data_IF_427290195483
#
_entry.id   IF_427290195483
#
_cell.length_a   1.000
_cell.length_b   1.000
_cell.length_c   1.000
_cell.angle_alpha   90.00
_cell.angle_beta   90.00
_cell.angle_gamma   90.00
#
_symmetry.space_group_name_H-M   'P 1'
#
loop_
_entity.id
_entity.type
_entity.pdbx_description
1 polymer ?
#
# COMPACT_ATOMS: atom_id res chain seq x y z
N UNK A 1 18.60 -12.87 3.51
CA UNK A 1 17.75 -13.93 4.10
C UNK A 1 16.80 -12.92 4.53
N UNK A 2 15.38 -13.59 4.67
CA UNK A 2 13.80 -13.04 5.30
C UNK A 2 14.68 -12.59 6.27
N UNK A 3 13.78 -11.36 6.84
CA UNK A 3 14.31 -10.80 8.55
C UNK A 3 12.95 -11.59 9.16
N UNK A 4 11.77 -11.68 8.63
CA UNK A 4 10.81 -12.06 9.10
C UNK A 4 10.06 -13.31 8.49
N UNK A 5 9.81 -14.24 9.76
CA UNK A 5 9.04 -15.59 9.93
C UNK A 5 8.06 -15.38 10.32
N UNK A 6 6.91 -15.69 9.59
CA UNK A 6 5.42 -15.81 9.98
C UNK A 6 4.70 -17.28 10.12
N UNK A 7 4.52 -16.97 11.17
CA UNK A 7 3.51 -18.49 11.67
C UNK A 7 1.85 -18.53 11.09
N UNK A 8 1.40 -19.03 10.51
CA UNK A 8 0.01 -18.72 10.07
C UNK A 8 -0.97 -20.35 10.76
N UNK A 9 -1.26 -19.83 11.82
CA UNK A 9 -2.14 -21.43 12.72
C UNK A 9 -3.23 -20.99 13.01
N UNK A 10 -4.04 -22.45 13.04
CA UNK A 10 -5.51 -22.46 12.49
C UNK A 10 -6.28 -21.81 13.86
N UNK A 11 -5.02 -21.98 15.08
CA UNK A 11 -6.32 -20.69 16.44
C UNK A 11 -5.02 -19.96 16.66
N UNK A 12 -5.84 -19.20 17.42
CA UNK A 12 -5.68 -17.40 18.00
C UNK A 12 -4.35 -18.05 19.00
N UNK A 13 -2.87 -17.71 18.89
CA UNK A 13 -1.83 -17.73 20.31
C UNK A 13 -2.81 -16.92 21.01
N UNK A 14 -3.06 -17.62 22.26
CA UNK A 14 -3.30 -17.02 23.48
C UNK A 14 -1.66 -16.76 24.14
N UNK A 15 -2.25 -16.52 25.39
CA UNK A 15 -0.95 -16.27 26.23
C UNK A 15 0.15 -17.42 26.58
N UNK A 16 -0.73 -18.47 26.82
CA UNK A 16 0.69 -19.60 27.20
C UNK A 16 1.07 -20.27 26.16
N UNK A 17 0.88 -20.18 24.54
CA UNK A 17 1.34 -20.25 23.59
C UNK A 17 2.32 -19.48 23.04
N UNK A 18 2.12 -18.08 23.72
CA UNK A 18 3.27 -17.06 23.24
C UNK A 18 4.42 -17.34 23.68
N UNK A 19 4.10 -17.78 25.42
CA UNK A 19 4.98 -18.16 26.57
C UNK A 19 6.09 -19.44 26.26
N UNK A 20 4.86 -20.84 25.57
CA UNK A 20 5.94 -21.84 24.79
C UNK A 20 6.63 -21.41 23.90
N UNK A 21 6.44 -20.13 23.27
CA UNK A 21 7.24 -20.01 21.61
C UNK A 21 8.41 -18.78 22.27
N UNK A 22 7.77 -18.34 23.33
CA UNK A 22 9.28 -17.13 23.88
C UNK A 22 10.56 -17.99 24.06
N UNK A 23 10.04 -19.01 24.85
CA UNK A 23 11.03 -19.93 25.37
C UNK A 23 12.08 -20.47 24.52
N UNK A 24 11.88 -19.98 22.70
CA UNK A 24 12.99 -20.26 22.06
C UNK A 24 14.69 -20.18 22.37
N UNK A 25 14.49 -18.71 22.99
CA UNK A 25 15.62 -18.71 23.13
C UNK A 25 16.51 -19.56 24.32
N UNK A 26 15.77 -20.18 25.06
CA UNK A 26 16.35 -20.62 26.31
C UNK A 26 15.47 -19.56 27.83
N UNK A 27 16.26 -19.92 29.21
CA UNK A 27 15.53 -19.19 29.98
C UNK A 27 16.09 -18.15 30.66
N UNK A 28 17.27 -17.97 30.14
CA UNK A 28 18.22 -16.65 29.97
C UNK A 28 17.60 -15.43 29.87
N UNK A 29 16.64 -15.50 28.48
CA UNK A 29 16.18 -14.12 27.92
C UNK A 29 15.51 -13.48 28.40
N UNK A 30 14.82 -11.83 28.73
CA UNK A 30 14.13 -11.08 29.11
C UNK A 30 13.16 -11.01 27.93
N UNK A 31 12.16 -11.03 28.20
CA UNK A 31 10.61 -10.58 27.58
C UNK A 31 10.27 -9.26 27.67
N UNK A 32 9.54 -8.35 26.63
CA UNK A 32 9.05 -7.35 26.98
C UNK A 32 8.22 -6.81 26.08
N UNK A 33 6.82 -6.60 26.93
CA UNK A 33 5.49 -5.82 25.83
C UNK A 33 5.93 -4.24 25.76
N UNK A 34 5.51 -3.88 24.14
CA UNK A 34 5.71 -2.78 23.60
C UNK A 34 4.23 -2.29 22.48
N UNK A 35 3.97 -0.85 22.53
CA UNK A 35 3.37 -0.40 21.67
C UNK A 35 1.47 -0.79 22.73
N UNK A 36 2.05 -0.69 23.24
CA UNK A 36 0.62 -0.97 24.37
C UNK A 36 0.08 -2.73 24.24
N UNK A 37 1.19 -2.92 23.82
CA UNK A 37 1.21 -4.79 24.25
C UNK A 37 0.80 -5.89 22.56
N UNK A 38 1.37 -4.66 21.59
CA UNK A 38 0.88 -5.37 20.23
C UNK A 38 2.06 -5.53 20.00
N UNK A 39 3.13 -5.17 20.57
CA UNK A 39 4.47 -5.94 19.93
C UNK A 39 5.24 -6.79 21.53
N UNK A 40 5.40 -8.15 21.18
CA UNK A 40 6.15 -8.28 22.49
C UNK A 40 7.68 -8.77 22.37
N UNK A 41 8.91 -8.11 22.85
CA UNK A 41 10.14 -8.89 22.46
C UNK A 41 11.09 -9.54 23.08
N UNK A 42 11.67 -9.99 22.66
CA UNK A 42 13.03 -11.17 23.18
C UNK A 42 14.04 -10.50 23.32
N UNK A 43 13.91 -9.83 24.38
CA UNK A 43 15.60 -9.26 24.86
C UNK A 43 17.04 -9.95 24.79
N UNK A 44 18.03 -9.51 24.24
CA UNK A 44 18.96 -9.98 25.02
C UNK A 44 19.95 -9.34 25.78
N UNK A 45 21.09 -9.33 25.75
CA UNK A 45 22.15 -8.61 26.59
C UNK A 45 21.91 -7.08 26.30
N UNK A 46 22.25 -6.43 27.75
CA UNK A 46 21.84 -5.29 27.92
C UNK A 46 20.54 -4.86 27.17
N UNK A 47 19.31 -5.40 27.63
CA UNK A 47 18.14 -4.87 27.00
C UNK A 47 17.78 -4.46 25.61
N UNK A 48 18.54 -4.86 24.53
CA UNK A 48 18.31 -4.88 22.94
C UNK A 48 17.69 -5.54 22.34
N UNK A 49 16.00 -5.57 21.87
CA UNK A 49 15.47 -6.22 21.33
C UNK A 49 16.27 -7.39 19.71
N UNK A 50 15.90 -8.47 20.29
CA UNK A 50 16.64 -9.45 19.04
C UNK A 50 15.73 -10.33 18.13
N UNK A 51 14.55 -10.48 18.80
CA UNK A 51 13.12 -10.70 18.08
C UNK A 51 11.93 -9.70 18.56
N UNK A 52 11.17 -9.27 17.71
CA UNK A 52 9.30 -8.69 17.79
C UNK A 52 8.26 -9.67 17.30
N UNK A 53 7.75 -9.78 18.10
CA UNK A 53 6.27 -10.70 18.03
C UNK A 53 5.57 -9.82 17.98
N UNK A 54 4.71 -9.63 16.58
CA UNK A 54 3.63 -9.07 16.67
C UNK A 54 2.18 -9.65 16.77
N UNK A 55 0.98 -8.69 17.17
CA UNK A 55 -0.30 -9.07 17.07
C UNK A 55 -0.69 -9.96 16.41
N UNK A 56 -1.46 -10.90 16.78
CA UNK A 56 -1.67 -12.12 15.96
C UNK A 56 -2.81 -11.12 15.15
N UNK A 57 -2.84 -11.34 13.96
CA UNK A 57 -3.90 -10.88 12.71
C UNK A 57 -4.88 -11.88 12.48
N UNK A 58 -6.34 -12.49 12.74
CA UNK A 58 -7.13 -13.18 11.94
C UNK A 58 -7.24 -12.48 10.26
N UNK A 59 -6.72 -13.34 9.22
CA UNK A 59 -7.10 -12.65 7.66
C UNK A 59 -7.91 -13.49 7.70
N UNK A 60 -9.11 -13.20 6.79
CA UNK A 60 -10.43 -13.55 6.52
C UNK A 60 -10.52 -13.87 5.35
N UNK A 61 -9.46 -12.95 4.17
CA UNK A 61 -9.66 -12.61 2.70
C UNK A 61 -9.14 -13.94 2.21
N UNK A 62 -9.76 -14.43 1.48
CA UNK A 62 -9.38 -15.77 0.61
C UNK A 62 -8.15 -15.31 -0.25
N UNK A 63 -6.90 -15.32 -0.51
CA UNK A 63 -5.75 -15.15 -1.13
C UNK A 63 -4.91 -14.09 -0.67
N UNK A 64 -5.27 -13.39 0.38
CA UNK A 64 -4.17 -12.66 0.80
C UNK A 64 -2.86 -13.23 1.12
N UNK A 65 -3.06 -13.79 1.91
CA UNK A 65 -2.01 -15.03 2.35
C UNK A 65 -0.79 -15.05 0.96
N UNK A 66 -1.00 -15.85 0.04
CA UNK A 66 -0.97 -15.96 -1.50
C UNK A 66 -0.27 -14.80 -1.89
N UNK A 67 -0.85 -13.85 -2.01
CA UNK A 67 -0.69 -12.47 -2.62
C UNK A 67 0.86 -11.55 -1.65
N UNK A 68 0.55 -11.91 -0.64
CA UNK A 68 1.57 -11.73 0.28
C UNK A 68 3.14 -11.99 0.57
N UNK A 69 2.77 -13.27 0.32
CA UNK A 69 4.33 -14.53 0.84
C UNK A 69 4.47 -15.33 0.11
N UNK A 70 3.45 -15.62 -1.17
CA UNK A 70 3.70 -16.13 -2.54
C UNK A 70 3.15 -17.71 -2.28
N UNK A 71 2.87 -18.13 -1.39
CA UNK A 71 2.60 -19.45 -0.84
C UNK A 71 0.74 -19.30 -0.50
N UNK A 72 -0.10 -20.69 -1.17
CA UNK A 72 -1.20 -20.20 -0.93
C UNK A 72 -1.56 -20.74 0.75
N UNK A 73 -2.93 -20.51 1.10
CA UNK A 73 -3.25 -20.63 3.05
C UNK A 73 -4.42 -20.95 2.97
N UNK A 74 -5.21 -21.55 4.02
CA UNK A 74 -5.58 -22.15 4.51
C UNK A 74 -6.86 -20.45 4.79
N UNK A 75 -8.50 -20.51 4.59
CA UNK A 75 -8.56 -19.06 5.41
C UNK A 75 -9.95 -19.46 6.07
N UNK A 76 -10.47 -18.93 7.21
CA UNK A 76 -9.55 -18.27 7.63
C UNK A 76 -8.45 -18.61 8.20
N UNK A 77 -7.24 -17.58 8.68
CA UNK A 77 -6.33 -18.05 9.04
C UNK A 77 -5.46 -17.17 10.12
N UNK A 78 -4.72 -17.42 11.38
CA UNK A 78 -4.05 -16.14 12.08
C UNK A 78 -2.86 -15.99 11.51
N UNK A 79 -2.54 -15.16 11.79
CA UNK A 79 -1.26 -14.45 11.21
C UNK A 79 -0.61 -13.97 12.51
N UNK A 80 1.14 -14.44 12.46
CA UNK A 80 1.84 -14.16 13.32
C UNK A 80 2.99 -13.85 12.85
N UNK A 81 3.74 -12.60 12.96
CA UNK A 81 4.61 -11.90 12.35
C UNK A 81 6.07 -11.64 13.56
N UNK A 82 7.13 -12.86 13.02
CA UNK A 82 8.11 -12.42 14.13
C UNK A 82 9.13 -11.68 13.15
N UNK A 83 10.13 -10.65 13.72
CA UNK A 83 10.92 -10.06 12.89
C UNK A 83 12.40 -9.93 13.83
N UNK A 84 13.48 -10.72 12.74
CA UNK A 84 14.37 -10.77 13.55
C UNK A 84 15.59 -8.96 13.56
N UNK A 85 15.99 -9.67 14.45
CA UNK A 85 17.01 -7.89 14.28
C UNK A 85 18.18 -8.26 13.28
N UNK A 86 18.70 -7.34 13.01
CA UNK A 86 19.75 -7.42 12.15
C UNK A 86 21.21 -7.59 12.90
N UNK A 87 21.03 -6.86 14.47
CA UNK A 87 22.43 -7.05 15.42
C UNK A 87 23.51 -8.19 15.23
N UNK A 88 22.54 -9.23 15.43
CA UNK A 88 23.41 -10.71 15.43
C UNK A 88 22.83 -11.53 14.73
N UNK A 89 23.82 -12.70 14.59
CA UNK A 89 23.65 -13.78 13.32
C UNK A 89 22.19 -14.63 14.07
N UNK A 90 22.18 -14.67 15.51
CA UNK A 90 21.42 -15.55 16.29
C UNK A 90 19.85 -15.01 15.96
N UNK A 91 19.34 -14.07 15.83
CA UNK A 91 18.70 -13.42 15.94
C UNK A 91 17.36 -14.14 14.80
N UNK A 92 17.69 -14.27 13.37
CA UNK A 92 16.67 -14.74 12.33
C UNK A 92 16.62 -16.62 12.45
N UNK A 93 17.62 -17.41 13.31
CA UNK A 93 17.03 -18.79 13.71
C UNK A 93 16.01 -18.55 15.22
N UNK A 94 16.66 -17.17 15.94
CA UNK A 94 15.48 -17.33 16.89
C UNK A 94 14.30 -16.84 16.36
N UNK A 95 13.76 -15.86 15.82
CA UNK A 95 12.52 -15.63 14.94
C UNK A 95 11.96 -17.25 14.01
N UNK A 96 12.90 -17.85 13.73
CA UNK A 96 12.31 -19.46 13.26
C UNK A 96 11.93 -20.06 14.78
N UNK A 97 12.50 -20.44 15.40
CA UNK A 97 12.38 -21.04 16.61
C UNK A 97 10.57 -20.52 17.14
N UNK A 98 10.64 -19.76 17.47
CA UNK A 98 9.14 -18.78 17.72
C UNK A 98 8.09 -19.39 16.78
N UNK A 99 8.70 -19.04 16.07
CA UNK A 99 7.50 -19.18 14.42
C UNK A 99 7.27 -20.41 14.68
N UNK A 100 8.32 -21.45 14.70
CA UNK A 100 8.00 -22.68 14.34
C UNK A 100 7.45 -23.37 15.77
N UNK A 101 7.81 -22.82 17.04
CA UNK A 101 6.89 -23.52 18.34
C UNK A 101 5.34 -22.63 18.61
N UNK A 102 5.27 -21.90 17.63
CA UNK A 102 3.85 -21.43 17.23
C UNK A 102 3.14 -22.34 16.53
N UNK A 103 3.39 -22.41 15.72
CA UNK A 103 3.29 -23.48 14.51
C UNK A 103 2.78 -24.97 14.70
N UNK A 104 3.89 -25.29 15.79
CA UNK A 104 3.89 -26.66 16.47
C UNK A 104 2.41 -26.75 17.50
N UNK A 105 2.22 -25.78 18.46
CA UNK A 105 1.46 -25.84 19.68
C UNK A 105 0.19 -25.62 18.81
N UNK A 106 -0.14 -24.34 18.09
CA UNK A 106 -1.15 -23.97 17.67
C UNK A 106 -1.73 -25.13 16.01
N UNK A 107 -1.19 -25.64 15.37
CA UNK A 107 -1.16 -26.29 14.39
C UNK A 107 -0.88 -25.48 13.35
N UNK A 108 -0.38 -25.54 12.27
CA UNK A 108 -0.12 -24.51 11.16
C UNK A 108 1.43 -24.53 10.14
N UNK A 109 1.65 -23.80 10.02
CA UNK A 109 2.64 -23.94 8.69
C UNK A 109 3.72 -22.47 9.41
N UNK A 110 4.88 -22.38 8.86
CA UNK A 110 5.51 -21.26 9.11
C UNK A 110 6.38 -21.15 7.68
N UNK A 111 5.66 -19.63 7.20
CA UNK A 111 6.70 -18.74 6.13
C UNK A 111 8.09 -17.84 6.18
N UNK A 112 9.18 -18.01 5.57
CA UNK A 112 9.42 -19.08 3.62
C UNK A 112 9.46 -20.46 4.71
N UNK A 113 9.36 -21.74 4.20
CA UNK A 113 8.90 -22.89 4.15
C UNK A 113 10.73 -23.15 4.54
N UNK A 114 10.78 -24.23 5.43
CA UNK A 114 11.72 -24.32 6.52
C UNK A 114 12.41 -23.99 6.99
N UNK A 115 12.15 -22.05 7.61
CA UNK A 115 12.32 -21.12 8.88
C UNK A 115 12.19 -21.66 10.01
N UNK A 116 11.13 -22.77 10.04
CA UNK A 116 10.33 -23.22 11.56
C UNK A 116 10.84 -24.26 11.90
N UNK A 117 11.45 -23.83 13.26
CA UNK A 117 11.97 -25.04 14.01
C UNK A 117 11.51 -25.06 15.16
N UNK A 118 12.42 -26.51 16.22
CA UNK A 118 11.85 -26.36 18.08
C UNK A 118 12.86 -26.08 18.35
N UNK A 119 13.83 -26.12 17.93
CA UNK A 119 15.13 -26.00 19.13
C UNK A 119 15.58 -24.70 19.25
N UNK A 120 16.41 -24.73 20.81
CA UNK A 120 16.11 -23.64 21.31
C UNK A 120 17.75 -22.95 20.90
N UNK A 121 17.75 -22.00 20.63
CA UNK A 121 18.90 -21.04 19.90
C UNK A 121 19.34 -20.08 21.21
N UNK A 122 20.41 -20.89 21.55
CA UNK A 122 21.28 -19.65 22.56
C UNK A 122 21.55 -18.58 22.05
N UNK A 123 21.68 -17.35 23.09
CA UNK A 123 21.93 -16.26 22.27
C UNK A 123 23.66 -15.86 22.85
N UNK A 124 24.83 -16.11 21.92
CA UNK A 124 26.19 -15.56 22.74
C UNK A 124 26.99 -14.73 22.21
N UNK A 125 26.56 -14.41 20.92
CA UNK A 125 27.27 -12.72 20.21
C UNK A 125 26.82 -11.66 20.96
N UNK A 126 27.79 -11.04 21.31
CA UNK A 126 27.87 -9.64 21.74
C UNK A 126 27.26 -9.05 20.41
N UNK A 127 26.60 -8.03 20.68
CA UNK A 127 25.46 -6.91 19.59
C UNK A 127 26.59 -6.08 18.83
N UNK A 128 27.27 -6.41 17.52
CA UNK A 128 28.03 -4.98 16.91
C UNK A 128 27.45 -3.62 16.02
N UNK A 129 26.23 -3.41 17.06
CA UNK A 129 25.72 -2.27 16.71
C UNK A 129 25.62 -1.15 17.96
N UNK A 130 25.83 0.03 17.31
CA UNK A 130 25.59 1.05 18.50
C UNK A 130 23.83 0.76 19.55
N UNK A 131 23.70 0.99 20.10
CA UNK A 131 22.52 0.97 21.82
C UNK A 131 21.14 2.14 20.35
N UNK A 132 20.42 1.59 20.43
CA UNK A 132 18.79 1.87 19.91
C UNK A 132 18.81 3.42 20.59
N UNK A 133 18.54 4.76 20.34
CA UNK A 133 18.00 5.46 20.62
C UNK A 133 16.83 5.24 22.01
N UNK A 134 16.70 6.17 23.09
CA UNK A 134 15.95 5.44 23.77
C UNK A 134 14.44 6.27 22.94
N UNK A 135 13.06 5.59 23.04
CA UNK A 135 12.47 5.23 22.04
C UNK A 135 12.12 5.27 20.63
N UNK A 136 13.30 4.22 20.42
CA UNK A 136 13.51 3.62 19.32
C UNK A 136 12.09 2.86 18.43
N UNK A 137 11.94 3.04 17.49
CA UNK A 137 10.81 2.44 17.10
C UNK A 137 11.48 0.68 16.89
N UNK A 138 10.40 0.20 17.32
CA UNK A 138 10.61 -1.16 17.64
C UNK A 138 11.30 -2.23 16.08
N UNK A 139 12.39 -3.25 16.44
CA UNK A 139 13.20 -3.40 14.68
C UNK A 139 13.37 -2.37 13.57
N UNK A 140 13.51 -0.89 14.03
CA UNK A 140 14.51 -0.86 13.10
C UNK A 140 15.89 -1.06 13.09
N UNK A 141 16.74 -1.40 11.52
CA UNK A 141 18.02 -1.69 11.56
C UNK A 141 18.98 -0.76 11.75
N UNK A 142 18.75 0.43 11.14
CA UNK A 142 19.47 2.02 11.68
C UNK A 142 18.44 2.95 11.67
N UNK A 143 19.11 3.51 12.84
CA UNK A 143 18.53 5.12 13.03
C UNK A 143 19.38 5.92 13.44
N UNK A 144 19.31 7.44 12.44
CA UNK A 144 20.51 8.05 12.53
C UNK A 144 19.37 9.85 12.39
N UNK A 145 19.89 10.54 12.98
CA UNK A 145 19.46 12.15 13.46
C UNK A 145 18.19 12.35 12.30
N UNK A 146 18.30 11.78 10.78
CA UNK A 146 17.43 12.52 9.62
C UNK A 146 16.81 10.97 9.00
N UNK A 147 16.92 9.66 9.51
CA UNK A 147 16.33 8.49 8.60
C UNK A 147 16.38 7.38 9.42
N UNK A 148 15.15 6.76 9.67
CA UNK A 148 15.31 5.08 10.03
C UNK A 148 15.21 4.34 8.81
N UNK A 149 16.19 3.07 8.68
CA UNK A 149 16.28 2.14 7.48
C UNK A 149 15.63 0.96 8.31
N UNK A 150 14.98 0.42 7.51
CA UNK A 150 13.94 -1.11 7.49
C UNK A 150 15.16 -1.59 6.32
N UNK A 151 15.35 -2.91 6.84
CA UNK A 151 16.08 -3.91 6.39
C UNK A 151 14.85 -5.40 5.71
N UNK A 152 14.56 -5.19 4.33
CA UNK A 152 12.92 -6.28 4.12
C UNK A 152 13.56 -7.40 3.10
N UNK A 153 13.15 -8.51 3.40
CA UNK A 153 13.61 -9.26 1.95
C UNK A 153 11.97 -10.09 1.98
N UNK A 154 11.46 -9.89 1.85
CA UNK A 154 10.19 -10.48 0.91
C UNK A 154 9.49 -10.26 -0.26
N UNK A 155 8.99 -11.65 -1.13
CA UNK A 155 8.46 -11.26 -2.28
C UNK A 155 7.58 -10.40 -2.41
N UNK A 156 6.88 -9.74 -1.72
CA UNK A 156 6.08 -8.94 -1.45
C UNK A 156 6.24 -8.06 -0.34
N UNK A 157 6.17 -6.60 -0.34
CA UNK A 157 6.06 -5.33 1.07
C UNK A 157 4.91 -4.56 1.09
N UNK A 158 3.96 -5.09 1.67
CA UNK A 158 3.10 -4.14 2.09
C UNK A 158 3.17 -3.22 2.66
N UNK A 159 2.04 -2.57 3.37
CA UNK A 159 2.11 -1.64 3.91
C UNK A 159 1.26 -1.87 5.33
N UNK A 160 2.48 -2.69 6.10
CA UNK A 160 2.03 -3.23 7.38
C UNK A 160 1.58 -2.32 8.04
N UNK A 161 0.74 -3.12 9.50
CA UNK A 161 0.74 -1.38 10.73
C UNK A 161 1.55 -0.94 11.28
N UNK A 162 2.65 -1.60 11.72
CA UNK A 162 4.06 -1.86 11.82
C UNK A 162 4.75 -0.52 10.81
N UNK A 163 4.66 -1.12 9.69
CA UNK A 163 5.64 0.20 8.59
C UNK A 163 4.62 1.71 8.30
N UNK A 164 3.84 1.09 8.69
CA UNK A 164 2.79 2.41 9.36
C UNK A 164 3.01 3.41 10.53
N UNK A 165 3.18 2.33 11.14
CA UNK A 165 3.54 3.25 12.64
C UNK A 165 4.72 3.85 12.68
N UNK A 166 5.92 3.34 11.86
CA UNK A 166 7.35 3.57 11.63
C UNK A 166 7.04 4.98 10.84
N UNK A 167 6.79 4.67 9.92
CA UNK A 167 6.51 6.33 9.25
C UNK A 167 6.06 7.32 9.55
N UNK A 168 4.32 7.39 10.64
CA UNK A 168 4.27 8.03 11.30
C UNK A 168 5.09 8.37 12.41
N UNK A 169 5.85 8.11 13.01
CA UNK A 169 6.84 7.83 13.94
C UNK A 169 7.92 9.09 13.44
N UNK A 170 8.68 8.37 12.29
CA UNK A 170 9.66 8.97 11.71
C UNK A 170 9.14 10.51 11.19
N UNK A 171 8.13 10.30 10.49
CA UNK A 171 7.88 12.24 10.27
C UNK A 171 7.52 13.11 11.31
N UNK A 172 6.99 12.07 12.11
CA UNK A 172 6.90 13.50 13.36
C UNK A 172 8.04 13.93 14.31
N UNK A 173 8.97 13.33 13.76
CA UNK A 173 10.70 13.69 14.21
C UNK A 173 11.16 14.40 13.55
N UNK A 174 11.12 14.59 12.05
CA UNK A 174 11.42 14.69 10.76
C UNK A 174 12.25 13.79 10.25
N UNK A 175 12.39 12.51 10.58
CA UNK A 175 13.46 11.47 9.72
C UNK A 175 12.46 10.96 8.67
N UNK A 176 13.23 10.55 7.45
CA UNK A 176 13.02 9.88 6.60
C UNK A 176 13.03 8.44 7.22
N UNK A 177 12.01 7.39 6.40
CA UNK A 177 12.10 6.24 6.29
C UNK A 177 12.45 5.87 4.96
N UNK A 178 13.00 4.92 5.22
CA UNK A 178 14.12 3.73 4.00
C UNK A 178 13.91 3.09 3.82
N UNK A 179 13.25 2.15 3.08
CA UNK A 179 12.93 0.70 3.35
C UNK A 179 13.51 0.05 1.94
N UNK A 180 15.19 -0.82 2.48
CA UNK A 180 16.18 -1.12 1.63
C UNK A 180 15.92 -3.08 1.20
N UNK A 181 15.84 -3.29 -0.12
CA UNK A 181 15.43 -4.86 -0.26
C UNK A 181 16.80 -4.96 -1.21
N UNK A 182 16.84 -6.72 -1.28
CA UNK A 182 17.20 -7.09 -2.59
C UNK A 182 16.32 -7.05 -4.05
N UNK A 183 16.97 -7.06 -4.65
CA UNK A 183 16.23 -6.64 -6.47
C UNK A 183 14.70 -7.80 -6.95
N UNK A 184 14.92 -8.61 -6.13
CA UNK A 184 13.66 -9.63 -6.32
C UNK A 184 12.47 -9.13 -5.69
N UNK A 185 12.96 -8.46 -4.65
CA UNK A 185 11.57 -8.02 -3.90
C UNK A 185 10.68 -6.83 -4.66
N UNK A 186 9.17 -7.09 -3.97
CA UNK A 186 8.22 -6.01 -4.80
C UNK A 186 7.56 -5.40 -4.08
N UNK A 187 6.98 -3.93 -4.40
CA UNK A 187 6.54 -2.90 -3.53
C UNK A 187 5.06 -2.97 -3.80
N UNK A 188 3.86 -3.26 -2.79
CA UNK A 188 2.43 -3.10 -2.81
C UNK A 188 1.97 -1.50 -3.49
N UNK A 189 1.27 -1.67 -4.01
CA UNK A 189 0.21 0.08 -3.90
C UNK A 189 0.21 0.74 -3.14
N UNK A 190 -0.07 -0.14 -2.11
CA UNK A 190 -0.46 0.90 -0.59
C UNK A 190 1.06 1.54 -0.26
N UNK A 191 1.71 0.34 -0.25
CA UNK A 191 2.98 1.46 0.50
C UNK A 191 4.02 2.01 -0.75
N UNK A 192 3.79 1.70 -1.97
CA UNK A 192 4.21 2.42 -2.93
C UNK A 192 3.79 4.26 -2.76
N UNK A 193 2.28 4.40 -2.59
CA UNK A 193 1.97 5.62 -2.24
C UNK A 193 2.40 6.12 -0.87
N UNK A 194 2.81 5.24 0.43
CA UNK A 194 2.80 6.07 1.67
C UNK A 194 4.62 6.24 1.30
N UNK A 195 5.31 5.48 0.16
CA UNK A 195 6.65 6.14 0.27
C UNK A 195 6.95 7.23 -0.76
N UNK A 196 5.97 7.89 -1.55
CA UNK A 196 5.92 8.66 -2.36
C UNK A 196 5.92 10.03 -1.61
N UNK A 197 5.86 9.86 -0.33
CA UNK A 197 6.14 11.48 0.79
C UNK A 197 7.81 11.40 0.57
N UNK A 198 7.89 13.27 1.27
CA UNK A 198 9.66 13.90 1.75
C UNK A 198 9.82 12.74 2.66
N UNK A 199 11.34 12.67 2.73
CA UNK A 199 12.29 12.15 1.60
C UNK A 199 12.25 10.75 1.72
N UNK A 200 11.50 9.67 2.26
CA UNK A 200 11.22 8.35 2.14
C UNK A 200 11.63 7.67 0.85
N UNK A 201 11.93 6.58 0.85
CA UNK A 201 12.53 5.83 -0.41
C UNK A 201 12.45 4.58 -0.32
N UNK A 202 12.39 4.05 -1.24
CA UNK A 202 12.39 2.62 -1.23
C UNK A 202 13.94 2.28 -1.92
N UNK A 203 14.73 1.50 -1.01
CA UNK A 203 16.41 1.39 -1.88
C UNK A 203 16.69 -0.43 -2.17
N UNK A 204 17.09 -0.48 -3.87
CA UNK A 204 17.01 -1.34 -3.64
C UNK A 204 18.49 -2.18 -4.06
N UNK A 205 19.02 -2.92 -3.19
CA UNK A 205 20.61 -3.44 -2.90
C UNK A 205 20.48 -4.29 -4.74
N UNK A 206 21.10 -3.95 -5.77
CA UNK A 206 21.53 -4.77 -6.92
C UNK A 206 22.79 -5.18 -6.62
N UNK A 207 23.06 -6.36 -7.07
CA UNK A 207 24.57 -6.94 -6.98
C UNK A 207 25.54 -6.21 -8.13
N UNK A 208 24.88 -5.92 -9.20
CA UNK A 208 25.60 -5.12 -10.07
C UNK A 208 25.39 -3.88 -10.44
N UNK A 209 25.07 -2.71 -9.81
CA UNK A 209 24.50 -1.61 -9.71
C UNK A 209 24.33 -0.62 -8.40
N UNK A 210 24.85 -1.87 -7.20
CA UNK A 210 24.85 -1.09 -5.88
C UNK A 210 23.79 -0.96 -5.71
N UNK A 211 23.49 0.10 -4.95
CA UNK A 211 22.43 0.90 -4.10
C UNK A 211 21.17 1.73 -5.21
N UNK A 212 19.86 1.41 -5.44
CA UNK A 212 19.31 2.77 -6.32
C UNK A 212 18.00 2.50 -5.77
N UNK A 213 17.15 4.24 -5.85
CA UNK A 213 15.93 4.08 -5.16
C UNK A 213 15.03 3.61 -6.31
N UNK A 214 14.18 2.58 -5.74
CA UNK A 214 13.30 1.46 -7.17
C UNK A 214 12.23 2.06 -7.38
N UNK A 215 11.82 3.68 -6.68
CA UNK A 215 10.90 4.94 -7.56
C UNK A 215 11.22 5.33 -8.69
N UNK A 216 12.42 5.93 -8.48
CA UNK A 216 13.19 6.82 -9.46
C UNK A 216 14.50 6.67 -9.70
N UNK A 217 14.58 5.20 -9.92
CA UNK A 217 16.09 4.51 -10.35
C UNK A 217 17.55 5.17 -10.41
N UNK A 218 17.09 6.44 -9.32
CA UNK A 218 18.41 7.09 -8.94
C UNK A 218 19.57 6.42 -7.90
N UNK A 219 20.78 6.66 -8.30
CA UNK A 219 21.75 5.50 -7.81
C UNK A 219 21.87 6.58 -6.41
N UNK A 220 22.09 5.15 -5.97
CA UNK A 220 22.16 6.25 -3.89
C UNK A 220 23.74 5.48 -3.48
N UNK A 221 24.24 6.54 -3.04
CA UNK A 221 24.89 6.44 -1.57
C UNK A 221 24.87 6.63 -0.40
N UNK A 222 25.31 5.84 0.55
CA UNK A 222 24.86 6.23 2.25
C UNK A 222 26.25 7.51 2.61
N UNK A 223 25.54 9.26 2.91
CA UNK A 223 26.74 9.56 3.29
C UNK A 223 25.83 9.99 4.24
N UNK A 224 26.32 11.04 5.32
CA UNK A 224 25.36 11.90 6.57
C UNK A 224 24.36 11.14 7.11
N UNK A 225 24.62 9.86 7.34
CA UNK A 225 23.61 9.62 7.66
C UNK A 225 22.40 8.92 7.40
N UNK A 226 22.32 8.75 5.27
CA UNK A 226 21.33 8.60 4.97
C UNK A 226 21.69 8.12 3.43
N UNK A 227 20.67 7.83 3.11
CA UNK A 227 20.80 7.34 1.34
C UNK A 227 20.66 8.53 0.24
N UNK A 228 21.59 8.82 0.09
CA UNK A 228 21.17 10.31 -0.95
C UNK A 228 21.46 10.31 -2.56
N UNK A 229 20.87 11.00 -3.78
CA UNK A 229 21.28 10.41 -4.60
C UNK A 229 22.52 10.49 -4.89
N UNK A 230 23.12 9.95 -5.72
CA UNK A 230 24.61 10.53 -6.50
C UNK A 230 24.19 11.18 -7.56
N UNK A 231 25.00 12.53 -7.49
CA UNK A 231 24.47 13.41 -9.10
C UNK A 231 25.74 13.41 -9.89
N UNK A 232 26.09 13.41 -11.27
CA UNK A 232 26.96 13.17 -12.41
C UNK A 232 27.43 15.11 -11.94
N UNK A 233 28.51 15.27 -12.96
CA UNK A 233 28.79 16.37 -13.32
C UNK A 233 27.89 17.44 -13.59
N UNK A 234 27.00 16.98 -14.35
CA UNK A 234 25.59 18.25 -14.51
C UNK A 234 24.93 18.48 -13.31
N UNK A 235 24.93 17.76 -12.28
CA UNK A 235 24.28 17.64 -10.98
C UNK A 235 22.92 17.37 -10.97
N UNK A 236 22.82 16.49 -12.04
CA UNK A 236 21.66 15.26 -12.18
C UNK A 236 21.71 13.86 -11.75
N UNK A 237 20.78 13.30 -11.07
CA UNK A 237 20.91 11.89 -10.06
C UNK A 237 21.30 11.22 -11.06
N UNK A 238 22.49 10.24 -11.13
CA UNK A 238 22.85 8.82 -12.10
C UNK A 238 21.71 8.25 -11.72
N UNK A 239 21.38 7.44 -13.38
CA UNK A 239 20.50 6.63 -13.34
C UNK A 239 21.02 5.26 -13.19
N UNK A 240 20.52 4.12 -11.87
CA UNK A 240 21.03 2.57 -12.37
C UNK A 240 20.53 2.32 -13.60
N UNK A 241 21.55 1.08 -13.85
CA UNK A 241 21.48 0.43 -15.29
C UNK A 241 20.54 -0.48 -15.25
N UNK A 242 20.67 -1.20 -13.98
CA UNK A 242 19.01 -2.29 -13.38
C UNK A 242 17.59 -1.95 -13.66
N UNK A 243 17.75 -0.37 -12.82
CA UNK A 243 16.72 0.41 -13.01
C UNK A 243 15.77 0.50 -14.82
N UNK A 244 17.16 0.70 -15.84
CA UNK A 244 16.29 0.57 -17.18
C UNK A 244 16.00 -0.73 -17.84
N UNK A 245 15.91 -1.41 -17.12
CA UNK A 245 15.76 -2.46 -18.19
C UNK A 245 14.12 -2.92 -18.09
N UNK A 246 13.36 -1.99 -18.76
CA UNK A 246 11.60 -2.35 -19.18
C UNK A 246 11.63 -3.78 -18.89
N UNK A 247 10.34 -3.92 -18.18
CA UNK A 247 9.52 -5.25 -18.08
C UNK A 247 8.41 -5.34 -19.43
N UNK A 248 8.89 -6.01 -20.16
CA UNK A 248 7.77 -6.15 -21.95
C UNK A 248 6.91 -7.79 -21.04
N UNK A 249 6.33 -7.51 -20.32
CA UNK A 249 4.68 -8.13 -19.41
C UNK A 249 4.18 -8.49 -20.43
N UNK A 250 3.61 -7.45 -21.42
CA UNK A 250 2.30 -7.23 -21.91
C UNK A 250 1.10 -7.26 -21.40
N UNK A 251 1.48 -6.96 -19.80
CA UNK A 251 0.64 -7.11 -18.58
C UNK A 251 0.16 -5.30 -18.85
N UNK A 252 -1.05 -5.22 -18.25
CA UNK A 252 -1.70 -3.73 -18.77
C UNK A 252 -2.00 -3.23 -17.25
N UNK A 253 -2.56 -2.10 -16.16
CA UNK A 253 -3.37 -1.87 -15.13
C UNK A 253 -3.99 -0.36 -15.19
N UNK A 254 -5.42 -0.71 -14.94
CA UNK A 254 -6.59 0.21 -15.44
C UNK A 254 -6.35 0.61 -14.07
N UNK A 255 -6.23 2.37 -13.99
CA UNK A 255 -6.26 3.01 -13.09
C UNK A 255 -7.32 3.96 -13.07
N UNK A 256 -8.26 3.58 -11.86
CA UNK A 256 -8.96 4.58 -11.59
C UNK A 256 -9.21 5.59 -10.65
N UNK A 257 -9.24 6.80 -10.74
CA UNK A 257 -8.92 8.12 -9.34
C UNK A 257 -10.07 8.64 -9.35
N UNK A 258 -10.73 8.30 -8.36
CA UNK A 258 -12.34 9.30 -8.38
C UNK A 258 -12.74 9.85 -6.73
N UNK A 259 -12.96 11.13 -6.54
CA UNK A 259 -13.71 11.80 -5.34
C UNK A 259 -15.02 11.87 -5.43
N UNK A 260 -15.36 11.30 -4.23
CA UNK A 260 -17.06 11.34 -4.26
C UNK A 260 -17.40 12.57 -2.94
N UNK A 261 -18.11 13.55 -2.54
CA UNK A 261 -18.81 14.17 -1.63
C UNK A 261 -19.98 13.78 -1.51
N UNK A 262 -20.72 13.83 0.02
CA UNK A 262 -21.73 13.60 0.62
C UNK A 262 -21.80 14.06 1.43
N UNK A 263 -23.52 14.55 1.98
CA UNK A 263 -23.67 15.08 3.49
C UNK A 263 -23.48 14.39 4.21
N UNK A 264 -23.36 15.03 5.10
CA UNK A 264 -22.75 14.21 6.78
C UNK A 264 -23.87 13.73 7.41
N UNK A 265 -24.65 12.70 6.93
CA UNK A 265 -26.04 12.30 7.27
C UNK A 265 -26.10 11.20 8.03
N UNK A 266 -26.64 11.03 9.31
CA UNK A 266 -26.59 9.36 10.07
C UNK A 266 -26.81 8.54 9.42
N UNK A 267 -27.52 8.61 8.34
CA UNK A 267 -27.56 7.09 7.05
C UNK A 267 -26.48 6.65 6.29
N UNK A 268 -25.37 8.01 6.14
CA UNK A 268 -24.36 8.20 5.66
C UNK A 268 -23.61 6.29 5.39
N UNK A 269 -23.07 5.76 4.48
CA UNK A 269 -22.21 5.11 4.27
C UNK A 269 -21.29 4.35 3.35
N UNK A 270 -20.14 5.17 3.96
CA UNK A 270 -19.23 5.57 3.19
C UNK A 270 -18.65 3.97 2.24
N UNK A 271 -18.07 3.80 1.19
CA UNK A 271 -17.32 2.71 0.51
C UNK A 271 -18.59 2.33 -0.55
N UNK A 272 -19.70 2.71 -0.27
CA UNK A 272 -20.41 2.46 -1.60
C UNK A 272 -20.04 3.03 -2.71
N UNK A 273 -19.38 4.23 -2.85
CA UNK A 273 -18.64 4.47 -4.17
C UNK A 273 -17.65 3.42 -4.79
N UNK A 274 -16.88 3.43 -3.85
CA UNK A 274 -16.07 1.98 -4.29
C UNK A 274 -16.55 0.62 -4.94
N UNK A 275 -17.34 -0.22 -3.89
CA UNK A 275 -18.28 -0.85 -4.61
C UNK A 275 -19.17 -0.44 -5.87
N UNK A 276 -19.80 0.17 -5.98
CA UNK A 276 -20.23 0.49 -7.25
C UNK A 276 -19.45 0.17 -8.15
N UNK A 277 -18.02 1.06 -8.37
CA UNK A 277 -16.99 0.72 -9.35
C UNK A 277 -16.52 -0.46 -9.23
N UNK A 278 -15.91 -1.14 -8.12
CA UNK A 278 -15.78 -2.85 -8.21
C UNK A 278 -16.82 -3.85 -9.14
N UNK A 279 -17.99 -3.22 -8.73
CA UNK A 279 -19.14 -4.45 -9.00
C UNK A 279 -19.07 -3.90 -10.99
N UNK A 280 -18.99 -2.62 -10.89
CA UNK A 280 -18.98 -2.72 -12.38
C UNK A 280 -17.86 -3.21 -13.38
N UNK A 281 -16.26 -3.03 -12.49
CA UNK A 281 -15.26 -3.62 -13.42
C UNK A 281 -14.74 -4.81 -13.23
N UNK A 282 -15.40 -5.85 -11.96
CA UNK A 282 -15.16 -6.90 -12.02
C UNK A 282 -15.91 -7.84 -11.83
N UNK A 283 -17.11 -7.37 -11.71
CA UNK A 283 -18.83 -8.27 -11.46
C UNK A 283 -19.20 -8.87 -10.29
N UNK A 284 -18.41 -8.44 -9.09
CA UNK A 284 -18.08 -8.58 -7.42
C UNK A 284 -17.71 -7.52 -6.94
N UNK A 285 -18.38 -7.65 -5.24
CA UNK A 285 -17.79 -6.48 -4.40
C UNK A 285 -16.21 -6.91 -4.24
N UNK A 286 -15.29 -5.91 -3.57
CA UNK A 286 -13.96 -6.41 -3.01
C UNK A 286 -14.61 -7.02 -1.94
N UNK A 287 -13.36 -8.18 -1.47
CA UNK A 287 -13.46 -9.68 -1.27
C UNK A 287 -13.36 -8.60 0.06
N UNK A 288 -12.03 -7.72 0.68
CA UNK A 288 -11.68 -7.54 1.93
C UNK A 288 -11.15 -6.37 1.91
N UNK A 289 -11.04 -5.47 3.28
CA UNK A 289 -10.95 -4.42 3.45
C UNK A 289 -9.98 -4.44 4.80
N UNK A 290 -9.01 -2.93 5.00
CA UNK A 290 -7.79 -3.04 6.23
C UNK A 290 -7.72 -1.88 6.42
N UNK A 291 -6.65 -1.51 7.16
CA UNK A 291 -5.97 -0.86 7.37
C UNK A 291 -4.93 0.02 7.36
N UNK A 292 -3.63 -1.91 7.04
CA UNK A 292 -3.09 -2.40 6.57
C UNK A 292 -3.36 -3.75 5.78
N UNK A 293 -1.77 -3.90 5.34
CA UNK A 293 -1.56 -5.64 4.57
C UNK A 293 -1.13 -6.47 5.96
N UNK A 294 -1.42 -7.37 6.19
CA UNK A 294 -2.29 -8.38 5.31
C UNK A 294 -3.50 -7.52 5.83
N UNK A 295 -4.80 -7.44 4.29
CA UNK A 295 -5.94 -7.05 4.60
C UNK A 295 -7.02 -8.60 5.22
N UNK A 296 -7.59 -8.23 6.18
CA UNK A 296 -7.76 -8.78 7.45
C UNK A 296 -9.41 -9.12 7.57
N UNK A 297 -10.02 -8.26 7.22
CA UNK A 297 -11.38 -7.86 7.39
C UNK A 297 -12.60 -8.31 6.08
N UNK A 298 -13.35 -9.54 6.05
CA UNK A 298 -14.20 -9.09 4.77
C UNK A 298 -15.04 -7.94 4.37
N UNK A 299 -15.18 -7.46 3.02
CA UNK A 299 -15.94 -6.35 2.92
C UNK A 299 -16.88 -5.88 3.79
N UNK A 300 -16.64 -4.61 4.29
CA UNK A 300 -18.25 -4.17 5.25
C UNK A 300 -18.25 -2.58 5.14
N UNK A 301 -18.93 -1.70 4.23
CA UNK A 301 -19.35 -0.82 4.25
C UNK A 301 -19.53 0.05 5.40
N UNK A 302 -20.43 -1.04 6.04
CA UNK A 302 -20.64 -0.58 7.84
C UNK A 302 -20.00 -0.08 8.34
N UNK A 303 -18.96 -1.15 8.82
CA UNK A 303 -17.91 -1.54 9.37
C UNK A 303 -16.52 -0.26 10.04
N UNK A 304 -16.46 -0.33 7.64
CA UNK A 304 -15.64 1.20 7.42
C UNK A 304 -15.85 2.45 7.69
N UNK A 305 -17.35 2.46 7.48
CA UNK A 305 -18.22 3.36 8.26
C UNK A 305 -17.90 3.92 9.97
N UNK A 306 -18.18 2.92 10.40
CA UNK A 306 -18.39 2.85 11.76
C UNK A 306 -16.57 3.06 12.24
N UNK A 307 -15.75 2.94 11.63
CA UNK A 307 -14.22 3.04 11.63
C UNK A 307 -13.79 4.57 11.50
N UNK A 308 -13.98 5.07 10.19
CA UNK A 308 -14.57 6.56 9.67
C UNK A 308 -15.07 7.29 10.68
N UNK A 309 -16.24 6.96 11.63
CA UNK A 309 -17.27 8.12 11.94
C UNK A 309 -16.63 7.93 13.75
N UNK A 310 -15.40 7.56 14.28
CA UNK A 310 -14.92 6.89 15.83
C UNK A 310 -13.62 7.44 15.26
N UNK A 311 -13.00 8.16 14.34
CA UNK A 311 -11.90 8.58 14.05
C UNK A 311 -12.40 10.09 13.38
N UNK A 312 -13.70 10.60 13.38
CA UNK A 312 -13.70 11.80 13.28
C UNK A 312 -13.32 12.60 14.34
N UNK A 313 -12.87 14.01 13.72
CA UNK A 313 -12.35 14.55 12.46
C UNK A 313 -11.01 14.47 11.77
N UNK A 314 -9.80 13.25 12.34
CA UNK A 314 -9.19 12.58 11.99
C UNK A 314 -9.52 11.73 10.66
N UNK A 315 -8.41 12.18 9.36
CA UNK A 315 -8.91 11.41 8.37
C UNK A 315 -8.65 9.61 8.24
N UNK A 316 -9.36 8.78 7.58
CA UNK A 316 -9.28 7.49 7.64
C UNK A 316 -8.55 6.70 6.57
N UNK A 317 -7.56 6.21 6.70
CA UNK A 317 -6.92 5.79 5.31
C UNK A 317 -7.11 4.01 5.11
N UNK A 318 -7.78 3.26 4.18
CA UNK A 318 -8.11 2.16 3.82
C UNK A 318 -7.39 1.21 2.95
N UNK A 319 -7.02 0.29 2.79
CA UNK A 319 -6.68 -0.62 1.81
C UNK A 319 -8.16 -1.67 1.20
N UNK A 320 -8.40 -1.80 0.13
CA UNK A 320 -9.36 -2.75 -0.25
C UNK A 320 -8.84 -3.62 -1.30
N UNK A 321 -9.43 -5.11 -0.80
CA UNK A 321 -8.04 -5.95 -2.23
C UNK A 321 -10.01 -6.98 -2.57
N UNK A 322 -9.32 -7.57 -3.99
CA UNK A 322 -10.32 -8.41 -4.51
C UNK A 322 -9.44 -9.56 -4.20
N UNK A 323 -10.45 -10.76 -5.20
CA UNK A 323 -10.11 -11.69 -4.88
C UNK A 323 -8.89 -12.42 -5.89
N UNK A 324 -8.40 -13.96 -5.54
CA UNK A 324 -7.01 -13.97 -6.54
C UNK A 324 -7.81 -13.88 -8.11
N UNK A 325 -8.90 -14.10 -8.31
CA UNK A 325 -9.23 -15.24 -10.15
C UNK A 325 -9.48 -13.45 -10.32
N UNK A 326 -9.62 -12.08 -9.78
CA UNK A 326 -9.71 -10.54 -10.20
C UNK A 326 -9.13 -9.80 -9.73
N UNK A 327 -7.50 -9.51 -9.91
CA UNK A 327 -6.68 -9.33 -8.49
C UNK A 327 -7.04 -8.00 -9.03
N UNK A 328 -7.32 -7.04 -7.97
CA UNK A 328 -8.07 -5.63 -8.00
C UNK A 328 -7.24 -5.15 -6.24
N UNK A 329 -7.22 -3.85 -6.76
CA UNK A 329 -6.63 -2.93 -5.28
C UNK A 329 -7.06 -1.53 -5.22
N UNK A 330 -7.54 -1.29 -4.01
CA UNK A 330 -7.97 0.05 -3.83
C UNK A 330 -7.75 1.00 -2.50
N UNK A 331 -7.41 2.07 -2.54
CA UNK A 331 -7.07 2.85 -1.45
C UNK A 331 -8.08 3.82 -1.01
N UNK A 332 -8.66 3.85 -0.83
CA UNK A 332 -9.79 4.85 0.46
C UNK A 332 -9.61 5.70 1.09
N UNK A 333 -9.62 7.39 1.24
CA UNK A 333 -9.20 7.97 2.23
C UNK A 333 -10.86 8.72 2.13
N UNK A 334 -10.88 8.62 3.86
CA UNK A 334 -12.73 9.72 4.06
C UNK A 334 -12.02 10.40 4.89
N UNK A 335 -12.44 11.86 4.43
CA UNK A 335 -12.22 12.95 5.12
C UNK A 335 -13.67 13.58 5.82
N UNK A 336 -13.44 14.26 6.57
CA UNK A 336 -14.36 15.40 7.23
C UNK A 336 -14.24 16.37 6.89
N UNK A 337 -14.84 17.08 6.32
CA UNK A 337 -14.72 18.27 5.60
C UNK A 337 -16.03 19.59 5.73
N UNK A 338 -16.07 20.64 6.04
CA UNK A 338 -17.02 21.93 5.95
C UNK A 338 -18.37 21.00 5.62
N UNK A 339 -17.63 20.81 3.91
CA UNK A 339 -18.46 20.72 3.36
C UNK A 339 -19.53 19.41 3.48
N UNK A 340 -18.81 18.14 4.08
CA UNK A 340 -19.77 16.97 4.09
C UNK A 340 -18.62 15.88 4.71
N UNK A 341 -18.67 14.89 3.76
CA UNK A 341 -17.67 13.67 3.59
C UNK A 341 -17.14 13.31 2.49
N UNK A 342 -16.22 13.46 2.68
CA UNK A 342 -14.88 13.20 1.11
C UNK A 342 -14.56 11.77 1.21
N UNK A 343 -14.56 11.03 0.25
CA UNK A 343 -14.31 9.69 -0.20
C UNK A 343 -13.01 9.65 -1.25
N UNK A 344 -11.83 10.24 -1.14
CA UNK A 344 -10.84 9.96 -2.38
C UNK A 344 -10.24 8.40 -2.38
N UNK A 345 -10.10 8.25 -3.72
CA UNK A 345 -10.71 6.63 -4.40
C UNK A 345 -9.31 6.54 -5.29
N UNK A 346 -8.38 5.95 -4.77
CA UNK A 346 -7.53 5.18 -6.28
C UNK A 346 -8.06 3.34 -6.25
N UNK A 347 -8.21 2.91 -7.14
CA UNK A 347 -8.75 1.58 -7.85
C UNK A 347 -7.68 1.35 -8.42
N UNK A 348 -7.15 0.00 -8.80
CA UNK A 348 -6.38 -0.65 -9.51
C UNK A 348 -6.75 -2.11 -10.15
N UNK A 349 -6.95 -2.32 -10.93
CA UNK A 349 -7.21 -3.64 -11.47
C UNK A 349 -5.87 -4.23 -12.51
N UNK A 350 -5.69 -5.23 -11.96
CA UNK A 350 -4.39 -5.89 -13.21
C UNK A 350 -5.20 -6.46 -14.01
N UNK A 351 -4.70 -6.54 -15.45
CA UNK A 351 -5.20 -7.57 -17.10
C UNK A 351 -3.75 -7.81 -17.39
N UNK A 352 -3.54 -9.66 -17.28
CA UNK A 352 -3.09 -10.21 -18.33
C UNK A 352 -2.49 -10.05 -19.85
N UNK A 353 -1.92 -10.37 -20.80
CA UNK A 353 -1.69 -9.56 -22.07
C UNK A 353 -3.14 -10.24 -23.12
N UNK A 354 -3.93 -11.18 -22.69
CA UNK A 354 -4.94 -11.75 -23.22
C UNK A 354 -6.06 -11.21 -22.76
N UNK A 355 -6.02 -10.52 -21.84
CA UNK A 355 -7.50 -10.26 -20.82
C UNK A 355 -7.96 -8.80 -21.14
N UNK A 356 -9.10 -8.53 -22.05
CA UNK A 356 -10.00 -7.17 -22.47
C UNK A 356 -9.79 -6.48 -21.03
N UNK A 357 -9.30 -5.38 -21.53
CA UNK A 357 -9.74 -4.18 -20.26
C UNK A 357 -11.13 -3.94 -20.59
N UNK A 358 -12.21 -3.57 -19.44
CA UNK A 358 -13.42 -3.18 -19.81
C UNK A 358 -13.73 -1.58 -20.15
N UNK A 359 -12.74 -1.18 -21.14
CA UNK A 359 -12.85 0.58 -21.34
C UNK A 359 -14.31 1.27 -21.57
N UNK A 360 -15.64 0.30 -22.47
CA UNK A 360 -16.70 0.56 -22.48
C UNK A 360 -17.95 0.70 -21.25
N UNK A 361 -17.09 0.10 -20.38
CA UNK A 361 -17.83 0.00 -19.15
C UNK A 361 -17.48 1.77 -18.26
N UNK A 362 -16.90 2.30 -18.73
CA UNK A 362 -16.47 3.29 -17.96
C UNK A 362 -17.58 4.49 -18.01
N UNK A 363 -18.12 4.70 -19.43
CA UNK A 363 -19.12 5.55 -19.39
C UNK A 363 -20.57 5.41 -18.15
N UNK A 364 -20.99 4.00 -18.23
CA UNK A 364 -21.84 3.24 -17.12
C UNK A 364 -21.61 3.63 -16.30
N UNK A 365 -20.49 3.12 -16.00
CA UNK A 365 -19.87 3.54 -14.13
C UNK A 365 -19.78 5.36 -14.04
N UNK A 366 -19.63 5.76 -14.74
CA UNK A 366 -19.53 7.44 -15.11
C UNK A 366 -21.01 7.91 -14.67
N UNK A 367 -22.10 7.45 -15.14
CA UNK A 367 -23.11 7.61 -14.80
C UNK A 367 -23.46 7.30 -13.65
N UNK A 368 -23.29 5.99 -13.12
CA UNK A 368 -23.81 5.04 -11.71
C UNK A 368 -23.37 6.29 -10.44
N UNK A 369 -22.22 7.06 -10.38
CA UNK A 369 -21.39 7.64 -9.49
C UNK A 369 -21.61 8.52 -9.61
N UNK A 370 -22.03 9.28 -10.48
CA UNK A 370 -23.03 11.05 -10.95
C UNK A 370 -24.19 10.81 -10.25
N UNK A 371 -25.31 9.48 -10.26
CA UNK A 371 -26.47 9.89 -10.41
C UNK A 371 -26.77 9.20 -8.84
N UNK A 372 -25.95 8.36 -8.15
CA UNK A 372 -26.07 7.64 -6.84
C UNK A 372 -24.83 8.47 -5.85
N UNK A 373 -23.92 8.70 -6.38
CA UNK A 373 -22.67 8.45 -5.34
C UNK A 373 -22.07 9.82 -5.19
N UNK A 374 -22.49 10.92 -5.59
CA UNK A 374 -22.28 12.45 -5.14
C UNK A 374 -20.78 12.58 -6.12
N UNK A 375 -20.25 11.76 -7.21
CA UNK A 375 -19.10 12.29 -7.56
C UNK A 375 -18.53 13.75 -8.00
N UNK A 376 -17.27 13.79 -8.00
CA UNK A 376 -16.76 15.38 -7.55
C UNK A 376 -15.92 15.43 -8.97
N UNK A 377 -15.41 14.39 -9.34
CA UNK A 377 -14.34 13.87 -10.72
C UNK A 377 -13.81 12.44 -10.29
N UNK A 378 -13.52 11.68 -11.78
CA UNK A 378 -13.11 10.22 -11.83
C UNK A 378 -11.92 10.74 -13.23
N UNK A 379 -11.04 10.59 -13.05
CA UNK A 379 -9.77 9.97 -13.92
C UNK A 379 -9.55 8.27 -14.20
N UNK A 380 -10.00 8.17 -15.14
CA UNK A 380 -9.31 6.67 -15.62
C UNK A 380 -8.02 6.70 -16.71
N UNK A 381 -7.14 5.91 -16.38
CA UNK A 381 -5.86 6.27 -17.02
C UNK A 381 -5.92 4.42 -17.06
N UNK A 382 -4.52 3.87 -18.23
CA UNK A 382 -4.32 2.54 -19.02
C UNK A 382 -3.03 2.95 -18.74
N UNK A 383 -1.61 1.79 -18.26
CA UNK A 383 -0.81 1.58 -18.82
C UNK A 383 -0.29 0.16 -18.60
N UNK A 384 1.03 0.25 -18.66
CA UNK A 384 1.63 -0.95 -18.25
C UNK A 384 1.68 -1.57 -16.86
N UNK A 385 1.48 -2.18 -16.64
CA UNK A 385 1.33 -2.61 -14.98
C UNK A 385 1.03 -4.42 -14.70
N UNK A 386 1.69 -4.57 -13.49
CA UNK A 386 1.49 -6.10 -13.36
C UNK A 386 0.40 -6.71 -12.97
N UNK A 387 0.30 -7.68 -13.50
CA UNK A 387 -1.31 -8.54 -13.18
C UNK A 387 -2.02 -8.92 -11.50
N UNK A 388 -0.91 -9.17 -11.20
CA UNK A 388 -1.03 -9.00 -9.34
C UNK A 388 -0.72 -7.56 -8.72
N UNK A 389 -0.52 -6.40 -9.58
CA UNK A 389 -0.44 -5.04 -8.84
C UNK A 389 0.71 -4.69 -8.11
N UNK A 390 1.98 -5.96 -8.52
CA UNK A 390 3.23 -5.46 -7.24
C UNK A 390 3.11 -4.91 -8.53
N UNK A 391 4.93 -3.62 -7.61
CA UNK A 391 6.07 -2.95 -8.31
C UNK A 391 6.93 -3.91 -8.61
N UNK A 392 7.68 -3.78 -9.55
CA UNK A 392 9.17 -3.47 -9.70
C UNK A 392 10.38 -2.70 -9.56
N UNK A 393 11.17 -2.91 -9.22
CA UNK A 393 12.23 -1.79 -9.01
C UNK A 393 12.96 -1.42 -10.37
N UNK A 394 11.49 -1.48 -11.34
CA UNK A 394 12.36 -1.35 -12.92
C UNK A 394 11.46 0.14 -13.51
N UNK A 395 12.16 0.73 -14.17
CA UNK A 395 11.07 1.86 -14.91
C UNK A 395 9.95 0.70 -15.68
N UNK A 396 9.05 1.94 -15.86
CA UNK A 396 7.23 1.67 -16.62
C UNK A 396 7.15 3.09 -16.71
N UNK A 397 6.48 2.47 -18.00
CA UNK A 397 5.96 3.89 -18.80
C UNK A 397 4.63 4.54 -17.99
N UNK A 398 4.57 5.54 -18.03
CA UNK A 398 3.45 6.34 -17.05
C UNK A 398 2.09 5.77 -18.18
N UNK A 399 1.31 5.72 -17.02
CA UNK A 399 -0.22 5.12 -17.53
C UNK A 399 -0.95 6.29 -18.38
N UNK A 400 -1.87 6.06 -19.18
CA UNK A 400 -2.51 7.30 -20.00
C UNK A 400 -3.75 7.13 -20.08
N UNK A 401 -4.21 8.55 -19.38
CA UNK A 401 -5.25 9.26 -20.03
C UNK A 401 -6.53 8.18 -20.60
N UNK A 402 -7.13 7.93 -20.38
CA UNK A 402 -8.51 7.15 -21.10
C UNK A 402 -9.98 7.97 -21.18
N UNK A 403 -10.00 8.64 -20.21
CA UNK A 403 -11.53 9.24 -19.83
C UNK A 403 -11.52 10.05 -18.19
N UNK A 404 -12.14 11.33 -18.31
CA UNK A 404 -12.09 12.08 -17.17
C UNK A 404 -13.73 11.82 -17.01
N UNK A 405 -14.10 12.40 -16.19
CA UNK A 405 -15.50 12.72 -15.80
C UNK A 405 -16.04 13.55 -14.75
N UNK A 406 -16.42 15.03 -14.89
CA UNK A 406 -16.63 15.95 -14.16
C UNK A 406 -18.39 15.83 -13.18
N UNK A 407 -18.07 15.80 -12.29
CA UNK A 407 -19.42 15.44 -11.44
C UNK A 407 -20.65 16.89 -11.31
N UNK A 408 -21.55 16.46 -11.39
CA UNK A 408 -22.48 17.63 -11.44
C UNK A 408 -22.79 19.14 -10.88
N UNK A 409 -21.62 19.12 -9.49
CA UNK A 409 -21.30 20.38 -8.70
C UNK A 409 -20.36 20.92 -9.37
N UNK A 410 -19.28 20.77 -10.14
CA UNK A 410 -18.18 21.27 -10.80
C UNK A 410 -18.38 21.33 -12.15
N UNK A 411 -19.58 20.26 -12.89
CA UNK A 411 -20.59 21.38 -13.99
C UNK A 411 -21.20 22.39 -13.96
N UNK A 412 -21.84 22.23 -13.07
CA UNK A 412 -22.82 23.53 -12.58
C UNK A 412 -21.75 24.85 -12.26
N UNK A 413 -20.27 24.67 -11.71
CA UNK A 413 -19.69 25.71 -11.29
C UNK A 413 -19.02 25.88 -12.43
N UNK A 414 -18.42 25.19 -13.66
CA UNK A 414 -17.94 25.58 -14.74
C UNK A 414 -19.11 25.78 -16.19
N UNK A 415 -20.44 26.32 -15.78
CA UNK A 415 -21.74 25.92 -16.60
C UNK A 415 -21.96 25.12 -17.50
N UNK A 416 -22.56 24.20 -17.74
CA UNK A 416 -22.89 23.00 -18.40
C UNK A 416 -22.88 23.56 -20.67
N UNK A 417 -22.70 24.96 -20.51
CA UNK A 417 -22.51 25.06 -22.08
C UNK A 417 -21.01 25.62 -22.09
N UNK A 418 -20.42 25.83 -20.94
CA UNK A 418 -19.09 26.04 -21.23
C UNK A 418 -18.18 24.93 -21.00
N UNK A 419 -18.89 23.59 -20.01
CA UNK A 419 -18.14 22.26 -20.16
C UNK A 419 -18.42 21.25 -21.11
N UNK A 420 -19.63 21.75 -22.08
CA UNK A 420 -19.81 20.98 -23.10
C UNK A 420 -18.95 21.12 -24.03
N UNK A 421 -18.50 22.36 -24.22
CA UNK A 421 -17.69 22.49 -25.43
C UNK A 421 -15.57 23.05 -25.46
N UNK A 422 -15.24 21.71 -24.60
CA UNK A 422 -13.49 21.88 -24.77
C UNK A 422 -13.18 22.45 -25.92
N UNK A 423 -11.83 22.58 -25.80
CA UNK A 423 -11.67 23.10 -27.34
C UNK A 423 -10.37 21.92 -27.22
N UNK A 424 -11.21 20.98 -27.55
CA UNK A 424 -10.89 19.51 -27.74
C UNK A 424 -11.45 18.68 -29.07
N UNK A 425 -11.39 17.66 -29.69
CA UNK A 425 -11.94 16.68 -30.85
C UNK A 425 -13.40 16.36 -30.20
N UNK A 426 -12.82 15.99 -28.27
CA UNK A 426 -13.86 15.25 -27.96
C UNK A 426 -14.74 15.61 -27.47
N UNK A 427 -15.81 14.99 -27.58
CA UNK A 427 -17.71 15.20 -27.76
C UNK A 427 -17.59 14.57 -26.22
N UNK A 428 -17.85 15.13 -25.50
CA UNK A 428 -18.59 15.34 -24.07
C UNK A 428 -19.81 14.45 -23.92
N UNK A 429 -19.72 13.10 -23.28
CA UNK A 429 -21.30 12.54 -22.99
C UNK A 429 -21.78 13.19 -21.87
N UNK A 430 -22.93 13.43 -22.13
CA UNK A 430 -23.69 13.93 -20.25
C UNK A 430 -24.65 12.97 -19.74
N UNK A 431 -23.78 12.56 -18.42
CA UNK A 431 -24.37 11.73 -17.47
C UNK A 431 -24.56 12.11 -16.30
N UNK A 432 -25.99 11.27 -15.95
CA UNK A 432 -26.40 11.44 -14.16
C UNK A 432 -27.58 12.28 -14.53
N UNK A 433 -28.25 12.66 -13.36
CA UNK A 433 -29.56 13.34 -13.55
C UNK A 433 -30.17 14.50 -14.32
N UNK A 434 -30.80 14.68 -14.99
CA UNK A 434 -31.27 16.28 -15.81
C UNK A 434 -31.17 17.66 -15.52
N UNK A 435 -31.11 17.13 -14.04
CA UNK A 435 -31.16 18.59 -13.32
C UNK A 435 -29.88 19.23 -12.77
N UNK A 436 -29.50 18.01 -12.76
CA UNK A 436 -27.20 18.29 -12.42
C UNK A 436 -26.93 17.41 -12.91
N UNK A 437 -26.76 17.28 -14.10
CA UNK A 437 -25.98 16.26 -14.87
C UNK A 437 -24.24 16.70 -14.89
N UNK A 438 -22.99 15.22 -15.04
CA UNK A 438 -22.02 15.47 -15.18
C UNK A 438 -21.77 15.26 -16.59
N UNK A 439 -20.50 15.14 -16.65
CA UNK A 439 -19.76 14.99 -17.95
C UNK A 439 -18.87 14.42 -17.97
N UNK A 440 -18.66 13.37 -19.03
CA UNK A 440 -17.89 12.32 -19.32
C UNK A 440 -16.89 12.89 -20.60
N UNK A 441 -15.98 12.35 -20.49
CA UNK A 441 -14.68 12.80 -21.86
C UNK A 441 -13.88 12.17 -22.11
N UNK A 442 -14.39 11.03 -22.86
CA UNK A 442 -13.72 10.18 -23.76
C UNK A 442 -12.41 10.82 -24.56
N UNK A 443 -10.78 10.37 -23.76
CA UNK A 443 -9.92 10.86 -24.06
C UNK A 443 -8.98 9.92 -24.59
N UNK A 444 -9.64 8.76 -24.72
CA UNK A 444 -8.98 7.59 -25.81
C UNK A 444 -8.79 6.07 -25.66
N UNK A 445 -8.36 5.12 -25.88
CA UNK A 445 -8.18 3.88 -25.42
C UNK A 445 -6.77 3.45 -24.41
N UNK A 446 -6.03 4.75 -24.04
CA UNK A 446 -4.76 4.35 -23.26
C UNK A 446 -3.48 3.93 -23.92
N UNK A 447 -3.49 4.29 -25.49
CA UNK A 447 -2.31 3.70 -26.49
C UNK A 447 -1.83 5.46 -26.90
N UNK A 448 -2.54 6.48 -26.90
CA UNK A 448 -1.87 7.33 -27.10
C UNK A 448 -1.08 8.67 -26.06
N UNK A 449 -0.20 9.33 -25.46
CA UNK A 449 0.36 9.89 -24.75
C UNK A 449 -0.21 11.39 -24.99
N UNK A 450 -0.55 11.57 -26.49
CA UNK A 450 -1.03 12.90 -26.53
C UNK A 450 -2.51 13.08 -25.61
N UNK A 451 -3.04 12.02 -24.57
CA UNK A 451 -4.45 12.27 -24.18
C UNK A 451 -3.94 13.05 -22.94
N UNK A 452 -2.49 13.28 -22.64
CA UNK A 452 -2.09 13.80 -21.37
C UNK A 452 -2.01 15.52 -21.66
N UNK A 453 -1.89 15.70 -22.70
CA UNK A 453 -1.57 17.12 -23.64
C UNK A 453 -3.52 17.46 -23.42
N UNK A 454 -4.31 16.63 -23.71
CA UNK A 454 -5.57 16.78 -24.25
C UNK A 454 -6.27 16.64 -22.15
N UNK A 455 -5.59 16.14 -21.32
CA UNK A 455 -6.23 15.94 -20.44
C UNK A 455 -5.89 17.42 -19.58
N UNK A 456 -5.19 18.06 -19.58
CA UNK A 456 -4.53 19.65 -19.49
C UNK A 456 -5.28 20.39 -19.94
N UNK A 457 -5.19 20.19 -21.36
CA UNK A 457 -6.31 21.55 -22.22
C UNK A 457 -7.20 21.26 -21.38
N UNK A 458 -8.23 20.42 -21.33
CA UNK A 458 -9.44 19.58 -20.40
C UNK A 458 -8.98 20.36 -18.96
N UNK A 459 -8.68 20.37 -18.50
CA UNK A 459 -8.94 20.55 -16.92
C UNK A 459 -8.35 22.29 -16.86
N UNK A 460 -7.83 22.87 -17.72
CA UNK A 460 -7.54 24.07 -17.91
C UNK A 460 -8.56 25.08 -18.27
N UNK A 461 -9.49 24.36 -19.64
CA UNK A 461 -11.08 24.77 -19.94
C UNK A 461 -11.82 25.01 -18.37
N UNK A 462 -12.16 23.58 -17.88
CA UNK A 462 -13.24 23.41 -16.95
C UNK A 462 -12.91 24.65 -15.68
N UNK A 463 -11.34 25.25 -15.41
CA UNK A 463 -11.55 26.08 -14.25
C UNK A 463 -11.39 27.61 -14.36
N UNK A 464 -11.09 27.64 -16.01
CA UNK A 464 -11.12 28.96 -16.79
C UNK A 464 -12.29 29.73 -17.13
N UNK A 465 -13.90 29.06 -16.39
CA UNK A 465 -15.21 29.51 -16.82
C UNK A 465 -15.55 30.17 -14.74
N UNK A 466 -14.65 30.43 -13.80
CA UNK A 466 -15.05 31.05 -12.91
C UNK A 466 -14.87 32.69 -12.81
N UNK A 467 -15.29 33.71 -13.12
CA UNK A 467 -15.23 34.85 -13.28
C UNK A 467 -14.15 34.90 -11.97
N UNK A 468 -13.22 36.13 -12.21
CA UNK A 468 -12.34 36.10 -10.62
C UNK A 468 -13.76 37.16 -9.90
N UNK A 469 -13.56 36.76 -9.01
CA UNK A 469 -14.49 37.51 -7.63
C UNK A 469 -14.11 38.65 -7.38
N UNK A 470 -14.75 40.08 -7.61
CA UNK A 470 -14.39 41.33 -7.47
C UNK A 470 -13.71 41.92 -6.30
#
# INVERSE_FOLDING_TARGET
MTKDVIALTAKMPDTTALMVALTAGGADLDAQAVGEGAVIQLLGAAGRPLVSVEAPVLVQVPGEVERLLGTPSATPVWWTETRASTAVPEAAPLAGAVAGRLAEVLGGTVWPEGAGHLTVVPVTSEASAAPAPVGALPTVDVVTESTAVVLADRPLIGLTAWLSDVLRTTTGFGAALHVVTPDHCRLSLPLRTALAGAPNRWVVQDPASGYYDGLSGAVLAWQDGTFAPVRDQAGAPALAAAFRRAEASGERRLTLQFRTEHPAEEALLVGRSLEAAWRTLTGGPPAGWGTAEPVNLPWSPRQLTDLARGRAPEPTLVTAVGSPERPALATVRVTRTAAGVEEDVTLSLGYGPAEEVPLAALAGLAEELVSGHGLVSMLASLGPGRRDLSLTPRVSVPAVPVSFTLGGNGVAEATLTHARRPPLEVQPVQVGPRRRPGLHYPLGDGADPAAWESLSVLLTHLRTAVPPLP
#
